data_IF_347968135170
#
_entry.id   IF_347968135170
#
_cell.length_a   1.000
_cell.length_b   1.000
_cell.length_c   1.000
_cell.angle_alpha   90.00
_cell.angle_beta   90.00
_cell.angle_gamma   90.00
#
_symmetry.space_group_name_H-M   'P 1'
#
loop_
_entity.id
_entity.type
_entity.pdbx_description
1 polymer ?
#
# COMPACT_ATOMS: atom_id res chain seq x y z
N UNK A 1 -10.50 10.28 -18.46
CA UNK A 1 -10.80 9.71 -16.79
C UNK A 1 -11.56 8.40 -17.33
N UNK A 2 -11.74 7.51 -17.13
CA UNK A 2 -12.84 5.89 -17.12
C UNK A 2 -12.77 5.38 -15.63
N UNK A 3 -14.41 5.81 -15.60
CA UNK A 3 -14.38 5.42 -14.13
C UNK A 3 -15.13 3.96 -14.21
N UNK A 4 -15.08 3.84 -13.09
CA UNK A 4 -15.91 2.36 -12.43
C UNK A 4 -15.22 1.11 -13.97
N UNK A 5 -14.33 0.70 -13.91
CA UNK A 5 -14.06 0.28 -15.34
C UNK A 5 -14.24 -1.30 -14.38
N UNK A 6 -15.05 -2.19 -14.71
CA UNK A 6 -14.80 -3.48 -14.13
C UNK A 6 -13.85 -4.51 -14.91
N UNK A 7 -12.82 -5.23 -13.52
CA UNK A 7 -12.03 -5.74 -13.90
C UNK A 7 -12.02 -7.36 -13.06
N UNK A 8 -12.95 -7.11 -12.25
CA UNK A 8 -13.68 -8.99 -12.04
C UNK A 8 -15.23 -8.65 -11.96
N UNK A 9 -15.63 -9.11 -12.54
CA UNK A 9 -17.45 -9.26 -12.89
C UNK A 9 -17.88 -10.22 -11.44
N UNK A 10 -16.77 -11.50 -11.58
CA UNK A 10 -17.35 -11.85 -10.25
C UNK A 10 -17.87 -11.52 -8.87
N UNK A 11 -16.59 -10.83 -8.56
CA UNK A 11 -16.24 -10.17 -7.20
C UNK A 11 -16.93 -8.77 -7.43
N UNK A 12 -17.18 -8.15 -8.43
CA UNK A 12 -18.19 -6.93 -8.83
C UNK A 12 -17.13 -5.69 -8.65
N UNK A 13 -15.47 -5.82 -8.94
CA UNK A 13 -14.62 -4.88 -8.69
C UNK A 13 -14.53 -4.00 -9.71
N UNK A 14 -14.33 -3.09 -9.72
CA UNK A 14 -13.92 -1.47 -10.66
C UNK A 14 -12.79 -1.06 -9.96
N UNK A 15 -11.99 -0.35 -10.97
CA UNK A 15 -11.36 0.55 -10.84
C UNK A 15 -11.58 1.82 -11.71
N UNK A 16 -10.77 2.64 -11.39
CA UNK A 16 -10.54 4.34 -12.17
C UNK A 16 -9.12 4.21 -13.18
N UNK A 17 -9.20 4.62 -14.40
CA UNK A 17 -7.83 5.06 -14.81
C UNK A 17 -8.02 6.71 -15.69
N UNK A 18 -6.71 6.66 -15.13
CA UNK A 18 -6.86 8.48 -15.51
C UNK A 18 -5.14 8.15 -15.85
N UNK A 19 -5.66 8.72 -17.87
CA UNK A 19 -4.88 8.71 -18.65
C UNK A 19 -4.08 9.97 -19.01
N UNK A 20 -2.56 10.42 -19.05
CA UNK A 20 -2.01 11.44 -19.01
C UNK A 20 -1.65 11.72 -20.69
N UNK A 21 -1.60 12.46 -21.56
CA UNK A 21 -1.79 12.87 -22.91
C UNK A 21 -0.64 11.93 -23.37
N UNK A 22 0.44 11.93 -22.47
CA UNK A 22 1.70 11.07 -23.36
C UNK A 22 2.12 9.84 -21.76
N UNK A 23 1.90 8.47 -22.07
CA UNK A 23 1.95 7.52 -21.21
C UNK A 23 3.46 7.38 -20.98
N UNK A 24 4.05 7.72 -19.63
CA UNK A 24 5.76 7.29 -19.23
C UNK A 24 5.54 5.72 -18.62
N UNK A 25 4.91 5.41 -17.98
CA UNK A 25 4.90 4.42 -17.09
C UNK A 25 3.22 4.29 -16.67
N UNK A 26 2.81 3.30 -16.07
CA UNK A 26 1.56 3.16 -15.24
C UNK A 26 1.67 3.02 -13.50
N UNK A 27 1.29 3.88 -12.93
CA UNK A 27 0.69 3.31 -11.32
C UNK A 27 -0.71 2.43 -10.63
N UNK A 28 -0.03 1.32 -10.39
CA UNK A 28 -1.59 1.07 -9.46
C UNK A 28 -1.34 1.44 -8.04
N UNK A 29 -2.35 2.33 -7.72
CA UNK A 29 -2.35 3.12 -7.04
C UNK A 29 -3.61 2.97 -5.96
N UNK A 30 -3.13 2.59 -4.80
CA UNK A 30 -3.74 1.23 -3.79
C UNK A 30 -4.16 2.23 -2.77
N UNK A 31 -5.56 2.24 -2.67
CA UNK A 31 -5.89 2.64 -1.41
C UNK A 31 -5.65 2.36 -0.02
N UNK A 32 -5.58 2.83 1.22
CA UNK A 32 -5.85 2.60 3.07
C UNK A 32 -6.53 2.12 2.94
N UNK A 33 -6.47 2.08 4.43
CA UNK A 33 -8.23 2.11 5.20
C UNK A 33 -7.83 0.43 5.99
N UNK A 34 -6.62 0.29 6.03
CA UNK A 34 -6.64 -1.25 7.77
C UNK A 34 -7.18 -2.48 6.42
N UNK A 35 -7.22 -2.73 5.55
CA UNK A 35 -7.93 -3.70 4.97
C UNK A 35 -9.57 -3.95 5.19
N UNK A 36 -10.13 -2.78 6.13
CA UNK A 36 -11.54 -3.10 6.49
C UNK A 36 -12.10 -2.05 6.26
N UNK A 37 -11.82 -1.00 5.14
CA UNK A 37 -12.94 0.19 4.79
C UNK A 37 -11.73 1.09 3.51
N UNK A 38 -12.88 2.18 3.01
CA UNK A 38 -12.37 2.74 2.24
C UNK A 38 -12.30 2.21 0.59
N UNK A 39 -11.94 3.40 -0.42
CA UNK A 39 -12.44 2.73 -1.87
C UNK A 39 -11.38 3.75 -3.29
N UNK A 40 -11.47 3.43 -4.30
CA UNK A 40 -10.50 4.05 -5.05
C UNK A 40 -10.79 5.44 -5.30
N UNK A 41 -12.00 5.93 -4.83
CA UNK A 41 -12.64 7.53 -5.09
C UNK A 41 -11.62 8.22 -3.61
N UNK A 42 -10.82 8.08 -2.66
CA UNK A 42 -9.99 8.34 -2.10
C UNK A 42 -8.53 9.03 -2.78
N UNK A 43 -8.49 7.82 -3.65
CA UNK A 43 -7.33 8.30 -4.68
C UNK A 43 -7.37 9.70 -5.40
N UNK A 44 -8.38 10.04 -5.70
CA UNK A 44 -8.63 10.88 -7.01
C UNK A 44 -7.58 11.56 -6.93
N UNK A 45 -7.68 12.87 -5.96
CA UNK A 45 -6.99 14.38 -6.42
C UNK A 45 -5.14 13.98 -6.04
N UNK A 46 -4.76 12.58 -5.92
CA UNK A 46 -3.66 11.80 -6.17
C UNK A 46 -3.49 11.41 -7.25
N UNK A 47 -3.88 10.89 -7.83
CA UNK A 47 -4.32 10.27 -9.50
C UNK A 47 -4.26 11.25 -10.36
N UNK A 48 -5.13 12.07 -10.07
CA UNK A 48 -4.81 13.26 -11.27
C UNK A 48 -3.40 14.35 -11.05
N UNK A 49 -2.84 14.26 -9.87
CA UNK A 49 -1.70 14.53 -9.91
C UNK A 49 -0.37 13.48 -10.42
N UNK A 50 -0.69 12.58 -9.95
CA UNK A 50 0.34 11.67 -10.76
C UNK A 50 0.33 11.25 -12.21
N UNK A 51 -0.96 11.83 -13.05
CA UNK A 51 -1.39 11.88 -13.75
C UNK A 51 -0.46 12.82 -14.67
N UNK A 52 -0.36 14.44 -14.03
CA UNK A 52 0.10 15.33 -14.83
C UNK A 52 1.69 14.75 -15.04
N UNK A 53 2.22 13.82 -14.48
CA UNK A 53 3.51 13.83 -13.59
C UNK A 53 3.76 12.54 -15.25
N UNK A 54 3.10 12.43 -15.93
CA UNK A 54 3.49 10.97 -16.89
C UNK A 54 2.50 9.97 -16.43
N UNK A 55 2.18 9.46 -15.48
CA UNK A 55 1.74 8.03 -15.44
C UNK A 55 0.45 7.63 -15.85
N UNK A 56 0.30 6.87 -16.33
CA UNK A 56 -1.23 6.04 -16.22
C UNK A 56 -1.29 5.52 -15.11
N UNK A 57 -2.42 6.13 -14.10
CA UNK A 57 -2.96 5.87 -12.96
C UNK A 57 -4.08 4.75 -13.51
N UNK A 58 -4.09 3.45 -12.41
CA UNK A 58 -4.90 2.53 -12.19
C UNK A 58 -5.14 2.73 -10.80
N UNK A 59 -6.53 3.44 -10.37
CA UNK A 59 -6.93 2.98 -8.78
C UNK A 59 -8.33 1.90 -8.98
N UNK A 60 -7.65 0.68 -8.22
CA UNK A 60 -8.91 -0.52 -7.71
C UNK A 60 -9.50 -0.31 -6.81
N UNK A 61 -10.43 -0.69 -6.92
CA UNK A 61 -11.20 -1.14 -5.56
C UNK A 61 -10.71 -3.04 -5.09
N UNK A 62 -10.45 -3.28 -4.62
CA UNK A 62 -10.04 -4.55 -3.49
C UNK A 62 -11.48 -5.17 -2.52
N UNK A 63 -11.05 -6.13 -2.52
CA UNK A 63 -12.09 -7.09 -1.33
C UNK A 63 -11.94 -6.90 0.11
N UNK A 64 -12.37 -6.25 0.91
CA UNK A 64 -12.32 -5.78 2.23
C UNK A 64 -12.70 -6.86 3.20
N UNK A 65 -11.83 -6.99 4.46
CA UNK A 65 -11.81 -7.71 5.30
C UNK A 65 -12.89 -6.63 6.43
N UNK A 66 -13.92 -7.81 7.14
CA UNK A 66 -13.55 -9.68 7.79
C UNK A 66 -14.57 -10.06 6.38
N UNK A 67 -15.16 -9.88 5.78
CA UNK A 67 -15.55 -10.54 4.64
C UNK A 67 -14.96 -11.26 3.80
N UNK A 68 -13.65 -10.48 3.68
CA UNK A 68 -12.70 -11.24 2.63
C UNK A 68 -11.41 -10.96 3.35
N UNK A 69 -10.87 -12.32 3.81
CA UNK A 69 -10.02 -12.25 4.59
C UNK A 69 -8.41 -12.12 3.66
N UNK A 70 -6.87 -11.78 4.33
CA UNK A 70 -6.35 -12.45 3.08
C UNK A 70 -6.33 -13.74 2.81
N UNK A 71 -5.94 -14.03 1.64
CA UNK A 71 -5.37 -13.25 0.58
C UNK A 71 -6.23 -12.25 0.20
N UNK A 72 -7.37 -12.08 0.27
CA UNK A 72 -8.38 -11.66 -0.72
C UNK A 72 -7.77 -10.25 -1.84
N UNK A 73 -7.37 -9.46 -0.45
CA UNK A 73 -6.74 -8.04 -1.50
C UNK A 73 -5.74 -7.70 -2.45
N UNK A 74 -4.85 -8.81 -1.90
CA UNK A 74 -3.74 -9.06 -2.94
C UNK A 74 -3.97 -9.55 -3.93
N UNK A 75 -4.87 -11.20 -3.78
CA UNK A 75 -5.17 -11.29 -5.07
C UNK A 75 -6.45 -10.81 -6.31
N UNK A 76 -6.73 -9.90 -5.67
CA UNK A 76 -7.42 -8.83 -6.48
C UNK A 76 -6.62 -7.80 -6.89
N UNK A 77 -5.66 -7.26 -6.45
CA UNK A 77 -4.49 -6.34 -6.77
C UNK A 77 -3.52 -7.13 -8.00
N UNK A 78 -3.42 -8.80 -8.08
CA UNK A 78 -2.66 -9.78 -8.76
C UNK A 78 -3.68 -9.34 -10.12
N UNK A 79 -4.65 -9.94 -9.81
CA UNK A 79 -5.33 -9.42 -10.92
C UNK A 79 -5.44 -8.20 -11.64
N UNK A 80 -5.44 -6.99 -11.15
CA UNK A 80 -5.32 -6.09 -11.80
C UNK A 80 -4.23 -5.49 -12.55
N UNK A 81 -2.69 -6.25 -11.78
CA UNK A 81 -1.37 -6.53 -12.02
C UNK A 81 -1.17 -6.95 -13.73
N UNK A 82 -1.96 -8.50 -14.02
CA UNK A 82 -2.24 -9.22 -14.91
C UNK A 82 -2.78 -8.34 -15.89
N UNK A 83 -4.23 -7.69 -15.79
CA UNK A 83 -4.65 -7.56 -16.70
C UNK A 83 -3.87 -6.19 -17.87
N UNK A 84 -3.22 -5.16 -16.39
CA UNK A 84 -2.75 -4.18 -17.18
C UNK A 84 -1.07 -4.59 -17.86
N UNK A 85 -0.90 -5.11 -17.15
CA UNK A 85 0.60 -6.52 -17.98
C UNK A 85 0.13 -6.68 -19.31
N UNK A 86 -1.27 -7.19 -19.47
CA UNK A 86 -2.18 -7.69 -21.30
C UNK A 86 -2.46 -6.73 -21.90
N UNK A 87 -2.57 -5.38 -21.33
CA UNK A 87 -3.56 -4.36 -21.43
C UNK A 87 -2.96 -3.86 -22.86
N UNK A 88 -2.95 -2.68 -23.94
CA UNK A 88 -2.71 -2.61 -25.26
C UNK A 88 -1.96 -0.91 -24.74
N UNK A 89 -1.99 -1.03 -23.38
CA UNK A 89 -0.68 0.49 -23.03
C UNK A 89 0.42 0.06 -23.29
N UNK A 90 1.63 1.12 -23.54
CA UNK A 90 2.60 0.86 -23.77
C UNK A 90 3.44 0.63 -22.38
N UNK A 91 2.89 0.40 -21.45
CA UNK A 91 3.79 0.21 -20.08
C UNK A 91 4.24 -1.38 -19.73
N UNK A 92 4.20 -2.07 -20.47
CA UNK A 92 5.08 -3.46 -20.80
C UNK A 92 6.71 -2.88 -19.96
N UNK A 93 6.64 -4.07 -18.73
CA UNK A 93 7.84 -3.51 -18.30
C UNK A 93 8.01 -2.00 -17.17
N UNK A 94 6.99 -1.50 -17.39
CA UNK A 94 6.83 -0.19 -16.89
C UNK A 94 5.79 0.37 -15.66
N UNK A 95 5.36 -1.06 -15.23
CA UNK A 95 4.60 -0.89 -14.25
C UNK A 95 5.22 -0.66 -13.09
N UNK A 96 4.40 -0.13 -11.89
CA UNK A 96 5.02 0.79 -10.78
C UNK A 96 3.61 0.18 -9.80
N UNK A 97 3.63 0.74 -8.59
CA UNK A 97 2.77 0.82 -7.29
C UNK A 97 2.95 1.93 -6.17
N UNK A 98 2.06 2.16 -6.07
CA UNK A 98 2.06 3.22 -4.33
C UNK A 98 1.00 2.86 -4.16
N UNK A 99 0.95 3.26 -2.80
CA UNK A 99 -0.18 2.85 -1.67
C UNK A 99 0.16 3.33 -0.40
N UNK A 100 -0.85 4.02 0.19
CA UNK A 100 -0.50 4.32 1.69
C UNK A 100 -1.46 3.58 2.94
N UNK A 101 -0.95 3.45 4.02
CA UNK A 101 -1.36 2.70 4.89
C UNK A 101 -1.13 1.00 4.65
N UNK A 102 -2.39 0.56 5.10
CA UNK A 102 -2.88 -0.80 4.32
C UNK A 102 -2.34 -1.11 2.34
N UNK A 103 -2.75 0.18 1.54
CA UNK A 103 -2.54 0.18 0.26
C UNK A 103 -0.65 0.42 0.39
N UNK A 104 -0.36 0.61 1.10
CA UNK A 104 0.95 0.61 1.32
C UNK A 104 2.15 -0.87 1.90
N UNK A 105 1.18 -1.33 2.64
CA UNK A 105 1.57 -2.73 2.47
C UNK A 105 1.38 -3.82 1.22
N UNK A 106 0.23 -3.62 0.29
CA UNK A 106 -0.33 -4.33 -0.72
C UNK A 106 0.74 -3.98 -2.08
N UNK A 107 1.52 -2.27 -1.78
CA UNK A 107 2.22 -1.83 -2.72
C UNK A 107 3.46 -2.59 -2.29
N UNK A 108 3.96 -2.92 -1.00
CA UNK A 108 5.40 -3.71 -1.02
C UNK A 108 4.72 -4.90 -1.42
N UNK A 109 4.42 -5.72 -1.27
CA UNK A 109 3.79 -6.96 -2.08
C UNK A 109 3.27 -7.42 -3.08
N UNK A 110 2.96 -6.16 -3.77
CA UNK A 110 2.84 -6.03 -5.83
C UNK A 110 4.61 -6.05 -5.81
N UNK A 111 5.48 -5.50 -5.24
CA UNK A 111 6.90 -5.42 -5.65
C UNK A 111 7.55 -6.76 -5.26
N UNK A 112 7.19 -7.18 -3.91
CA UNK A 112 8.26 -8.26 -3.55
C UNK A 112 7.57 -9.81 -4.73
N UNK A 113 6.22 -9.91 -5.06
CA UNK A 113 5.55 -10.99 -5.78
C UNK A 113 6.11 -10.99 -7.29
N UNK A 114 5.75 -9.28 -7.90
CA UNK A 114 6.28 -9.17 -9.62
C UNK A 114 7.30 -8.20 -9.49
N UNK A 115 8.43 -8.30 -9.23
CA UNK A 115 9.60 -7.74 -9.32
C UNK A 115 9.26 -5.99 -10.03
N UNK A 116 8.36 -5.89 -9.33
CA UNK A 116 7.74 -3.98 -9.55
C UNK A 116 8.77 -2.99 -8.72
N UNK A 117 8.93 -1.51 -9.27
CA UNK A 117 9.19 -0.42 -8.67
C UNK A 117 7.86 -0.35 -7.75
N UNK A 118 7.94 -0.20 -6.66
CA UNK A 118 6.47 0.34 -5.89
C UNK A 118 7.45 1.28 -4.51
N UNK A 119 6.43 2.21 -4.12
CA UNK A 119 5.99 3.10 -3.50
C UNK A 119 5.30 2.93 -2.10
N UNK A 120 5.60 2.73 -0.74
CA UNK A 120 4.99 3.12 0.10
C UNK A 120 4.93 4.01 1.21
N UNK A 121 3.98 4.75 1.08
CA UNK A 121 3.25 5.33 2.66
C UNK A 121 3.15 5.09 3.57
N UNK A 122 3.36 4.67 4.99
CA UNK A 122 2.99 4.53 6.08
C UNK A 122 2.95 2.65 6.03
N UNK A 123 3.34 2.00 5.11
CA UNK A 123 3.27 0.80 5.12
C UNK A 123 3.52 -0.81 6.41
N UNK A 124 2.52 -1.03 6.75
CA UNK A 124 2.60 -2.25 7.58
C UNK A 124 3.08 -3.07 7.18
N UNK A 125 4.20 -3.76 7.71
CA UNK A 125 5.17 -4.86 7.33
C UNK A 125 5.29 -5.38 8.19
N UNK A 126 6.33 -5.34 9.22
CA UNK A 126 6.09 -7.01 10.56
C UNK A 126 4.92 -7.21 11.24
N UNK A 127 4.04 -7.11 10.45
CA UNK A 127 2.55 -7.96 11.25
C UNK A 127 2.49 -8.83 11.74
N UNK A 128 3.39 -9.86 11.60
CA UNK A 128 3.14 -11.23 12.86
C UNK A 128 4.13 -10.99 13.75
N UNK A 129 5.62 -9.99 13.24
CA UNK A 129 6.39 -10.31 14.56
C UNK A 129 6.39 -9.22 15.60
N UNK A 130 5.43 -8.34 15.17
CA UNK A 130 4.94 -7.22 16.36
C UNK A 130 3.71 -7.70 17.14
N UNK A 131 2.61 -8.25 16.25
CA UNK A 131 2.01 -9.12 17.33
C UNK A 131 2.39 -10.16 18.49
N UNK A 132 3.42 -10.84 17.97
CA UNK A 132 3.74 -11.91 18.72
C UNK A 132 5.02 -11.05 20.12
N UNK A 133 5.91 -9.89 19.87
CA UNK A 133 6.32 -9.01 20.39
C UNK A 133 5.45 -8.14 21.42
N UNK A 134 4.39 -8.20 21.45
CA UNK A 134 3.15 -7.39 21.73
C UNK A 134 2.08 -8.24 22.57
N UNK A 135 2.21 -9.14 23.10
CA UNK A 135 0.87 -9.77 23.57
C UNK A 135 0.03 -9.34 24.62
N UNK A 136 0.49 -8.31 25.54
CA UNK A 136 0.00 -7.22 26.45
C UNK A 136 -1.30 -6.06 25.93
N UNK A 137 -0.59 -5.71 24.69
CA UNK A 137 -1.67 -4.98 24.10
C UNK A 137 -3.13 -5.40 23.93
N UNK A 138 -4.02 -5.00 23.87
CA UNK A 138 -5.34 -5.77 24.00
C UNK A 138 -6.20 -5.31 22.34
N UNK A 139 -6.69 -5.44 21.59
CA UNK A 139 -6.77 -5.15 20.14
C UNK A 139 -8.00 -4.23 20.36
N UNK A 140 -8.33 -3.12 20.18
CA UNK A 140 -9.10 -2.39 20.28
C UNK A 140 -9.71 -1.85 19.14
N UNK A 141 -10.69 -1.53 18.10
CA UNK A 141 -10.84 -0.73 17.19
C UNK A 141 -11.44 1.04 17.66
N UNK A 142 -10.71 1.00 16.84
CA UNK A 142 -10.52 3.30 16.81
C UNK A 142 -12.38 3.70 17.11
N UNK A 143 -12.23 3.88 18.23
CA UNK A 143 -13.63 4.96 18.60
C UNK A 143 -13.55 6.77 18.08
N UNK A 144 -12.53 7.06 17.52
CA UNK A 144 -12.73 8.67 17.08
C UNK A 144 -13.90 8.61 16.28
N UNK A 145 -15.05 9.85 16.06
CA UNK A 145 -15.79 9.75 15.42
C UNK A 145 -15.41 10.59 14.28
N UNK A 146 -16.41 9.74 13.03
CA UNK A 146 -15.96 10.05 11.79
C UNK A 146 -14.78 9.56 10.95
N UNK A 147 -14.18 8.94 11.90
CA UNK A 147 -13.22 8.11 11.11
C UNK A 147 -13.23 7.83 9.05
N UNK A 148 -14.22 7.49 9.44
CA UNK A 148 -14.54 6.76 8.06
C UNK A 148 -14.95 7.79 7.31
N UNK A 149 -15.26 9.15 7.79
CA UNK A 149 -15.85 9.96 6.33
C UNK A 149 -14.68 10.95 6.00
N UNK A 150 -13.79 10.98 6.84
CA UNK A 150 -12.66 12.03 6.66
C UNK A 150 -11.77 11.52 5.40
N UNK A 151 -11.01 12.65 4.92
CA UNK A 151 -10.42 12.61 3.67
C UNK A 151 -8.82 11.54 3.84
N UNK A 152 -8.42 11.01 3.39
CA UNK A 152 -6.88 9.95 3.86
C UNK A 152 -5.97 10.66 4.90
N UNK A 153 -5.32 12.02 4.23
CA UNK A 153 -4.63 12.74 4.74
C UNK A 153 -5.06 13.38 6.22
N UNK A 154 -6.37 13.27 6.84
CA UNK A 154 -6.59 13.88 8.05
C UNK A 154 -6.63 13.00 9.02
N UNK A 155 -6.59 11.04 8.49
CA UNK A 155 -6.93 10.45 9.46
C UNK A 155 -6.02 9.83 10.08
N UNK A 156 -5.91 9.53 11.32
CA UNK A 156 -4.76 8.97 12.55
C UNK A 156 -3.48 9.67 12.63
N UNK A 157 -3.47 10.90 12.54
CA UNK A 157 -2.55 12.22 12.68
C UNK A 157 -2.06 12.18 13.60
N UNK A 158 -2.19 11.78 14.59
CA UNK A 158 -1.94 11.91 16.14
C UNK A 158 -1.04 10.82 16.63
N UNK A 159 -0.02 10.12 16.30
CA UNK A 159 1.01 9.20 16.63
C UNK A 159 0.23 8.02 16.78
N UNK A 160 1.12 7.40 17.76
CA UNK A 160 0.84 5.70 17.88
C UNK A 160 -0.87 5.16 18.52
N UNK A 161 -0.90 4.34 18.00
CA UNK A 161 -2.40 3.71 18.72
C UNK A 161 -2.04 1.85 18.71
N UNK A 162 -1.35 1.47 19.09
CA UNK A 162 -0.74 0.31 19.61
C UNK A 162 -2.23 -0.86 19.48
N UNK A 163 -3.51 -0.19 19.95
CA UNK A 163 -4.34 -1.33 20.29
C UNK A 163 -5.25 -1.46 18.97
N UNK A 164 -5.37 -0.24 18.36
CA UNK A 164 -5.97 -0.61 17.18
C UNK A 164 -5.76 -0.64 15.96
N UNK A 165 -3.56 -0.73 16.32
CA UNK A 165 -2.59 -1.24 15.28
C UNK A 165 -2.78 -2.48 15.14
N UNK A 166 -2.65 -3.28 16.55
CA UNK A 166 -2.90 -5.00 16.66
C UNK A 166 -4.35 -5.48 15.85
N UNK A 167 -5.53 -4.70 16.28
CA UNK A 167 -6.85 -4.87 16.09
C UNK A 167 -6.90 -5.21 14.45
N UNK A 168 -6.98 -4.05 13.65
CA UNK A 168 -6.99 -4.25 12.12
C UNK A 168 -6.12 -4.92 11.30
N UNK A 169 -4.78 -5.11 11.78
CA UNK A 169 -4.18 -6.67 11.70
C UNK A 169 -4.52 -8.02 11.57
N UNK A 170 -5.31 -8.21 13.27
CA UNK A 170 -5.59 -9.34 13.64
C UNK A 170 -7.64 -9.58 12.40
N UNK A 171 -8.43 -8.31 12.07
CA UNK A 171 -9.24 -8.42 11.67
C UNK A 171 -8.75 -8.66 10.30
N UNK A 172 -7.96 -8.37 9.63
CA UNK A 172 -7.71 -8.87 8.18
C UNK A 172 -6.83 -10.47 8.35
N UNK A 173 -6.75 -11.16 8.95
CA UNK A 173 -6.78 -12.24 9.09
C UNK A 173 -7.75 -12.83 9.76
N UNK A 174 -8.62 -12.34 10.38
CA UNK A 174 -10.06 -13.16 10.98
C UNK A 174 -9.30 -14.13 12.37
N UNK A 175 -8.51 -13.69 13.16
CA UNK A 175 -8.08 -13.74 14.34
C UNK A 175 -6.91 -15.07 14.68
N UNK A 176 -6.89 -15.30 12.85
CA UNK A 176 -6.05 -16.33 12.53
C UNK A 176 -4.16 -16.18 12.77
N UNK A 177 -3.65 -16.76 13.84
CA UNK A 177 -2.05 -16.30 13.78
C UNK A 177 -1.37 -17.63 12.52
N UNK A 178 -2.01 -18.48 12.20
CA UNK A 178 -1.48 -19.06 10.86
C UNK A 178 -1.30 -18.20 9.54
N UNK A 179 -2.57 -17.78 9.77
CA UNK A 179 -2.88 -16.44 8.48
C UNK A 179 -1.99 -15.23 8.63
N UNK A 180 -1.67 -15.24 9.86
CA UNK A 180 -1.36 -13.56 10.40
C UNK A 180 0.40 -14.08 9.71
N UNK A 181 1.06 -15.65 10.53
CA UNK A 181 2.33 -15.63 9.87
C UNK A 181 2.42 -15.59 8.38
N UNK A 182 1.17 -15.84 7.57
CA UNK A 182 2.05 -15.65 5.75
C UNK A 182 1.48 -14.12 5.46
N UNK A 183 0.43 -13.60 6.12
CA UNK A 183 0.82 -12.04 5.69
C UNK A 183 1.63 -11.27 5.77
N UNK A 184 2.76 -11.77 6.81
CA UNK A 184 3.77 -10.87 6.38
C UNK A 184 4.72 -10.58 5.78
N UNK A 185 4.90 -9.65 5.21
CA UNK A 185 5.75 -9.54 3.80
C UNK A 185 7.28 -9.99 4.22
N UNK A 186 7.60 -9.80 5.46
CA UNK A 186 9.24 -10.67 5.80
C UNK A 186 9.71 -11.62 4.53
N UNK A 187 8.96 -12.53 5.01
CA UNK A 187 9.51 -13.87 3.97
C UNK A 187 9.03 -13.74 2.78
N UNK A 188 8.37 -12.94 2.08
CA UNK A 188 8.66 -12.57 0.72
C UNK A 188 9.83 -11.78 -0.36
N UNK A 189 10.53 -11.54 0.45
CA UNK A 189 11.70 -10.88 -0.14
C UNK A 189 12.54 -12.08 -0.45
N UNK A 190 12.97 -11.70 -1.88
CA UNK A 190 13.81 -12.80 -2.64
C UNK A 190 14.59 -11.52 -3.91
N UNK A 191 15.37 -12.35 -4.54
CA UNK A 191 16.22 -12.22 -5.38
C UNK A 191 15.35 -11.75 -6.55
N UNK A 192 13.98 -11.89 -6.62
CA UNK A 192 13.07 -11.61 -7.88
C UNK A 192 12.45 -10.36 -6.72
N UNK A 193 12.35 -9.63 -5.74
CA UNK A 193 11.79 -8.46 -5.56
C UNK A 193 12.23 -7.45 -6.15
N UNK A 194 10.89 -6.12 -6.26
CA UNK A 194 11.14 -4.96 -6.72
C UNK A 194 11.80 -3.77 -6.06
N UNK A 195 12.71 -2.84 -6.41
CA UNK A 195 13.13 -1.72 -6.04
C UNK A 195 11.97 -1.17 -4.91
N UNK A 196 12.32 -0.27 -3.87
CA UNK A 196 11.12 0.06 -2.87
C UNK A 196 11.71 1.54 -2.49
N UNK A 197 10.86 2.22 -2.04
CA UNK A 197 10.87 3.68 -1.73
C UNK A 197 9.49 3.64 -0.45
N UNK A 198 10.56 3.96 0.52
CA UNK A 198 9.69 3.43 2.12
C UNK A 198 9.55 4.79 2.75
N UNK A 199 8.07 5.49 2.75
CA UNK A 199 8.39 6.66 3.71
C UNK A 199 7.78 6.35 4.78
N UNK A 200 7.64 6.66 6.10
CA UNK A 200 7.16 6.93 7.61
C UNK A 200 7.65 8.40 8.54
N UNK A 201 6.55 8.45 9.09
CA UNK A 201 6.58 9.35 10.24
C UNK A 201 7.49 8.33 11.30
N UNK A 202 8.02 9.09 12.22
CA UNK A 202 8.97 8.69 13.14
C UNK A 202 7.99 8.17 14.50
N UNK A 203 6.52 9.00 14.42
CA UNK A 203 6.03 8.85 15.88
C UNK A 203 4.53 8.44 15.20
N UNK A 204 3.83 7.85 14.23
CA UNK A 204 3.17 7.89 13.75
C UNK A 204 2.17 6.28 14.39
N UNK A 205 1.63 5.65 13.29
CA UNK A 205 0.00 4.73 13.73
C UNK A 205 1.41 3.15 13.44
N UNK A 206 1.80 3.69 12.19
CA UNK A 206 2.90 2.36 11.81
C UNK A 206 4.12 2.19 12.41
N UNK A 207 4.25 1.02 13.42
CA UNK A 207 5.91 1.29 13.89
C UNK A 207 6.80 1.21 13.15
N UNK A 208 7.64 1.87 12.86
CA UNK A 208 9.00 1.49 12.46
C UNK A 208 10.62 0.24 12.21
N UNK A 209 9.68 -0.42 12.95
CA UNK A 209 10.29 -2.05 13.17
C UNK A 209 10.31 -2.18 12.02
N UNK A 210 9.54 -2.84 11.22
CA UNK A 210 9.01 -3.21 9.91
C UNK A 210 9.78 -2.34 9.05
N UNK A 211 9.58 -1.25 9.13
CA UNK A 211 10.98 -0.39 7.92
C UNK A 211 12.44 -1.11 7.83
N UNK A 212 12.43 -0.95 8.86
CA UNK A 212 14.07 -1.41 9.15
C UNK A 212 14.40 -2.78 8.63
N UNK A 213 13.95 -3.59 8.98
CA UNK A 213 13.93 -5.34 8.80
C UNK A 213 13.39 -5.29 7.68
N UNK A 214 12.64 -4.73 7.03
CA UNK A 214 12.07 -4.58 5.16
C UNK A 214 13.48 -4.62 4.38
N UNK A 215 14.06 -2.92 5.27
CA UNK A 215 15.55 -2.60 4.35
C UNK A 215 16.20 -3.63 4.41
N UNK A 216 16.52 -4.17 6.02
CA UNK A 216 17.77 -5.36 6.05
C UNK A 216 17.50 -5.77 5.10
N UNK A 217 16.42 -6.92 5.02
CA UNK A 217 16.17 -8.07 4.15
C UNK A 217 16.94 -7.95 2.31
N UNK A 218 15.98 -6.37 2.18
CA UNK A 218 16.32 -6.53 0.76
C UNK A 218 17.65 -5.97 0.27
N UNK A 219 18.23 -5.39 1.85
CA UNK A 219 20.01 -5.10 1.36
C UNK A 219 20.48 -6.59 0.97
N UNK A 220 20.36 -7.31 1.98
CA UNK A 220 20.87 -9.35 1.93
C UNK A 220 20.35 -9.72 0.60
N UNK A 221 19.67 -9.32 0.02
CA UNK A 221 18.77 -9.69 -1.53
C UNK A 221 19.84 -9.04 -2.31
N UNK A 222 20.28 -7.52 -2.23
CA UNK A 222 20.97 -6.80 -2.99
C UNK A 222 19.85 -5.89 -3.69
N UNK A 223 18.94 -5.91 -3.32
CA UNK A 223 17.62 -5.25 -3.66
C UNK A 223 17.70 -3.59 -3.45
N UNK A 224 17.82 -3.00 -4.31
CA UNK A 224 17.84 -1.22 -4.06
C UNK A 224 16.63 -0.93 -2.79
N UNK A 225 16.69 -0.19 -2.10
CA UNK A 225 15.51 0.46 -1.40
C UNK A 225 15.77 2.14 -1.00
N UNK A 226 14.90 2.54 -1.00
CA UNK A 226 15.21 3.94 -0.52
C UNK A 226 14.32 4.02 0.68
N UNK A 227 14.98 5.13 1.97
CA UNK A 227 14.04 5.11 3.35
C UNK A 227 13.93 6.92 2.95
N UNK A 228 12.84 7.05 3.62
CA UNK A 228 12.79 8.81 4.21
C UNK A 228 11.54 8.96 5.27
N UNK A 229 12.82 8.90 6.12
CA UNK A 229 11.75 9.18 8.12
C UNK A 229 11.19 10.55 7.80
N UNK A 230 10.22 10.93 8.41
CA UNK A 230 9.55 11.98 8.18
C UNK A 230 9.14 12.38 9.94
N UNK A 231 9.70 13.38 10.28
CA UNK A 231 9.72 13.88 11.69
C UNK A 231 7.63 13.92 12.17
N UNK A 232 7.38 13.92 12.80
CA UNK A 232 6.31 13.77 13.70
C UNK A 232 5.18 12.52 13.80
N UNK A 233 3.94 12.69 13.41
CA UNK A 233 2.94 11.48 13.77
C UNK A 233 1.96 11.83 12.60
N UNK A 234 2.68 12.06 11.69
CA UNK A 234 1.40 12.62 10.51
C UNK A 234 1.34 10.84 9.68
N UNK A 235 0.43 10.42 8.98
CA UNK A 235 0.58 8.77 8.72
C UNK A 235 0.02 9.21 7.49
N UNK A 236 0.39 8.69 6.74
CA UNK A 236 0.04 7.95 5.25
C UNK A 236 0.11 9.39 3.76
N UNK A 237 -1.15 9.65 3.44
CA UNK A 237 -1.47 10.51 2.80
C UNK A 237 -1.31 12.26 3.89
N UNK A 238 -1.18 12.25 4.60
CA UNK A 238 -0.86 13.53 5.87
C UNK A 238 0.25 13.98 5.25
N UNK A 239 0.83 12.78 4.82
CA UNK A 239 2.89 13.85 4.59
C UNK A 239 2.94 13.56 3.18
N UNK A 240 1.95 13.62 1.98
CA UNK A 240 1.70 13.43 0.84
C UNK A 240 3.15 14.45 0.47
N UNK A 241 2.95 16.07 0.49
CA UNK A 241 3.83 17.16 -0.07
C UNK A 241 5.27 16.97 0.74
N UNK A 242 5.53 15.90 1.23
CA UNK A 242 7.05 16.14 1.63
C UNK A 242 7.51 14.63 0.86
N UNK A 243 6.90 13.41 1.34
CA UNK A 243 7.15 12.63 -0.13
C UNK A 243 6.81 12.30 -1.73
N UNK A 244 6.29 13.32 -1.76
CA UNK A 244 5.95 13.05 -3.24
C UNK A 244 6.99 13.26 -4.25
N UNK A 245 7.49 14.37 -4.18
CA UNK A 245 8.47 14.05 -4.76
C UNK A 245 9.81 13.53 -5.40
N UNK A 246 10.07 12.86 -4.08
CA UNK A 246 11.30 11.89 -3.65
C UNK A 246 10.52 10.58 -4.44
N UNK A 247 9.50 10.22 -3.84
CA UNK A 247 8.61 8.82 -4.45
C UNK A 247 8.51 9.08 -6.14
N UNK A 248 8.21 10.24 -6.65
CA UNK A 248 7.99 10.15 -8.32
C UNK A 248 9.49 9.98 -9.06
N UNK A 249 10.24 10.74 -8.32
CA UNK A 249 11.97 10.47 -8.61
C UNK A 249 12.67 9.22 -8.71
N UNK A 250 12.05 8.25 -7.34
CA UNK A 250 12.55 6.88 -7.32
C UNK A 250 11.57 6.42 -8.78
N UNK A 251 10.61 6.22 -8.64
CA UNK A 251 9.29 5.46 -9.57
C UNK A 251 9.54 5.59 -10.71
N UNK A 252 10.60 6.58 -11.31
CA UNK A 252 10.24 7.46 -12.95
C UNK A 252 12.12 6.36 -13.23
N UNK A 253 13.53 6.39 -11.62
CA UNK A 253 14.37 6.32 -12.34
C UNK A 253 14.58 4.78 -12.49
N UNK A 254 13.92 3.82 -12.07
CA UNK A 254 13.69 2.21 -12.11
C UNK A 254 12.83 1.55 -12.71
N UNK A 255 12.48 2.31 -13.64
CA UNK A 255 11.36 1.42 -14.92
C UNK A 255 11.97 1.39 -16.49
#
# INVERSE_FOLDING_TARGET
MIKDYVYDEKNQLTLDIYEPNKIEAAIILIHGGGWFRGDKSKETALAERLTTDGFLVVAPNYRLAPDHLFPAAMDDLLKVYDWLAASDYPVKGKITALGSSSGGNLSIELALQKGIPAASWSGIIDLYDWVQQHPEVVPAMNQKPDFDKQASGKIDQDGANDAFYKWFILNYVGQDMERLKQADPLARVSNNSGPLFIANSLNELVPLSGVYKLQAALAEKGIPSENKLIKGTVHGEGYAEIAYQATVQFLKATI
#
